data_IF_646181509971
#
_entry.id   IF_646181509971
#
_cell.length_a   1.000
_cell.length_b   1.000
_cell.length_c   1.000
_cell.angle_alpha   90.00
_cell.angle_beta   90.00
_cell.angle_gamma   90.00
#
_symmetry.space_group_name_H-M   'P 1'
#
loop_
_entity.id
_entity.type
_entity.pdbx_description
1 polymer ?
#
# COMPACT_ATOMS: atom_id res chain seq x y z
N UNK A 1 14.40 -1.94 -21.96
CA UNK A 1 15.41 -2.42 -21.09
C UNK A 1 16.44 -1.08 -20.77
N UNK A 2 16.36 -0.11 -21.38
CA UNK A 2 16.90 1.64 -20.65
C UNK A 2 16.21 1.94 -19.35
N UNK A 3 15.11 1.78 -19.22
CA UNK A 3 14.16 1.97 -17.67
C UNK A 3 14.99 1.13 -16.64
N UNK A 4 14.96 -0.52 -17.06
CA UNK A 4 15.51 -1.25 -16.05
C UNK A 4 17.10 -0.71 -16.04
N UNK A 5 17.97 -0.52 -16.15
CA UNK A 5 19.25 0.46 -16.00
C UNK A 5 18.93 1.24 -14.99
N UNK A 6 18.25 2.34 -15.73
CA UNK A 6 18.42 3.54 -14.96
C UNK A 6 16.84 3.54 -13.42
N UNK A 7 16.29 2.58 -13.80
CA UNK A 7 15.39 2.22 -12.37
C UNK A 7 16.44 2.01 -11.29
N UNK A 8 15.20 1.75 -10.01
CA UNK A 8 16.20 1.52 -8.96
C UNK A 8 16.39 -0.18 -9.24
N UNK A 9 17.52 -0.63 -8.65
CA UNK A 9 17.79 -1.97 -8.72
C UNK A 9 16.82 -2.85 -8.12
N UNK A 10 16.61 -1.82 -6.69
CA UNK A 10 15.92 -2.92 -5.95
C UNK A 10 14.57 -2.22 -5.75
N UNK A 11 13.51 -2.74 -6.11
CA UNK A 11 12.10 -1.71 -5.36
C UNK A 11 11.96 -2.56 -4.54
N UNK A 12 11.52 -2.42 -3.75
CA UNK A 12 11.29 -2.94 -2.64
C UNK A 12 9.83 -3.61 -2.59
N UNK A 13 9.10 -3.88 -3.77
CA UNK A 13 7.51 -4.09 -3.70
C UNK A 13 7.20 -5.62 -2.58
N UNK A 14 5.97 -5.33 -2.69
CA UNK A 14 5.24 -6.72 -2.16
C UNK A 14 5.03 -7.27 -2.97
N UNK A 15 5.35 -7.08 -4.34
CA UNK A 15 4.17 -7.33 -5.64
C UNK A 15 5.28 -7.05 -6.80
N UNK A 16 5.43 -7.59 -7.83
CA UNK A 16 5.48 -7.35 -9.36
C UNK A 16 4.43 -8.49 -9.71
N UNK A 17 4.83 -7.88 -11.50
CA UNK A 17 3.77 -8.66 -12.09
C UNK A 17 3.92 -10.38 -12.12
N UNK A 18 4.82 -10.73 -12.18
CA UNK A 18 5.27 -12.16 -11.66
C UNK A 18 5.70 -12.88 -11.01
N UNK A 19 5.05 -13.98 -10.23
CA UNK A 19 5.32 -13.89 -8.54
C UNK A 19 6.80 -14.37 -8.10
N UNK A 20 7.42 -13.49 -7.50
CA UNK A 20 8.80 -13.45 -7.26
C UNK A 20 9.56 -14.37 -6.03
N UNK A 21 8.11 -14.43 -5.48
CA UNK A 21 8.38 -15.07 -4.27
C UNK A 21 8.79 -13.89 -3.00
N UNK A 22 9.25 -12.93 -3.64
CA UNK A 22 9.59 -11.64 -2.52
C UNK A 22 8.53 -10.65 -2.29
N UNK A 23 8.20 -10.67 -0.96
CA UNK A 23 6.55 -10.02 -0.80
C UNK A 23 7.09 -10.20 0.99
N UNK A 24 6.94 -8.78 1.23
CA UNK A 24 6.72 -8.06 2.54
C UNK A 24 6.03 -7.21 2.86
N UNK A 25 4.79 -7.55 4.00
CA UNK A 25 3.84 -6.95 3.94
C UNK A 25 4.07 -5.46 4.80
N UNK A 26 4.85 -5.56 5.07
CA UNK A 26 5.46 -3.97 5.95
C UNK A 26 5.36 -2.64 4.53
N UNK A 27 5.41 -2.90 3.76
CA UNK A 27 5.12 -2.02 2.23
C UNK A 27 3.96 -1.18 2.76
N UNK A 28 2.90 -2.25 2.97
CA UNK A 28 1.30 -1.62 2.87
C UNK A 28 1.73 -0.54 4.21
N UNK A 29 1.95 -1.35 5.04
CA UNK A 29 2.12 -0.90 6.36
C UNK A 29 2.68 0.69 6.45
N UNK A 30 4.02 0.29 5.51
CA UNK A 30 4.56 2.53 5.55
C UNK A 30 3.49 3.28 4.72
N UNK A 31 3.34 2.80 3.93
CA UNK A 31 1.98 3.53 2.73
C UNK A 31 0.87 4.00 4.15
N UNK A 32 0.15 3.31 4.63
CA UNK A 32 -0.41 3.28 5.74
C UNK A 32 -0.52 4.42 6.79
N UNK A 33 0.78 4.20 6.93
CA UNK A 33 1.29 4.97 8.19
C UNK A 33 1.62 6.60 6.91
N UNK A 34 1.93 6.76 6.47
CA UNK A 34 1.93 7.80 5.46
C UNK A 34 0.57 8.61 4.96
N UNK A 35 0.08 8.07 4.74
CA UNK A 35 -1.75 8.05 4.69
C UNK A 35 -1.68 8.93 5.83
N UNK A 36 -1.69 8.40 7.40
CA UNK A 36 -1.80 9.02 8.29
C UNK A 36 -0.96 10.80 8.45
N UNK A 37 0.35 9.82 8.37
CA UNK A 37 0.80 11.39 8.27
C UNK A 37 0.52 12.32 7.72
N UNK A 38 -0.01 12.52 6.15
CA UNK A 38 -0.87 13.23 5.53
C UNK A 38 -2.24 13.91 6.05
N UNK A 39 -2.98 12.83 6.77
CA UNK A 39 -3.84 13.44 7.21
C UNK A 39 -3.61 14.49 8.60
N UNK A 40 -2.50 14.18 9.37
CA UNK A 40 -1.90 14.90 10.47
C UNK A 40 -1.47 16.36 10.09
N UNK A 41 -1.22 16.46 8.99
CA UNK A 41 -0.57 17.72 8.54
C UNK A 41 -1.36 18.66 7.91
N UNK A 42 -2.19 17.96 7.26
CA UNK A 42 -3.14 18.33 6.71
C UNK A 42 -4.37 19.38 7.50
N UNK A 43 -4.75 18.50 9.29
CA UNK A 43 -5.35 18.82 10.17
C UNK A 43 -4.83 20.29 10.40
N UNK A 44 -3.30 20.29 10.72
CA UNK A 44 -2.55 20.81 11.53
C UNK A 44 -2.10 22.14 10.97
N UNK A 45 -2.45 22.27 9.91
CA UNK A 45 -2.02 23.50 8.38
C UNK A 45 -3.35 24.22 8.58
N UNK A 46 -3.48 25.45 8.55
CA UNK A 46 -4.04 26.46 7.81
C UNK A 46 -3.60 27.39 6.48
N UNK A 47 -2.61 26.43 5.94
CA UNK A 47 -2.10 27.23 4.59
C UNK A 47 -2.74 26.06 3.23
N UNK A 48 -3.61 26.68 2.51
CA UNK A 48 -4.37 26.10 1.75
C UNK A 48 -3.22 25.27 0.75
N UNK A 49 -2.26 25.75 0.18
CA UNK A 49 -1.78 25.13 -0.38
C UNK A 49 -0.96 24.04 -0.10
N UNK A 50 -0.60 24.06 1.19
CA UNK A 50 -0.18 23.11 1.83
C UNK A 50 -0.82 22.13 2.20
N UNK A 51 -2.24 22.35 2.31
CA UNK A 51 -3.70 21.16 2.59
C UNK A 51 -3.63 20.62 1.28
N UNK A 52 -3.89 21.78 0.17
CA UNK A 52 -3.92 20.40 -1.41
C UNK A 52 -3.00 19.85 -1.64
N UNK A 53 -1.58 20.16 -1.18
CA UNK A 53 -0.36 18.96 -1.38
C UNK A 53 -0.48 18.06 -0.54
N UNK A 54 -1.16 17.79 0.91
CA UNK A 54 -1.08 16.93 1.77
C UNK A 54 -2.17 16.13 0.87
N UNK A 55 -3.07 16.78 0.77
CA UNK A 55 -4.29 15.58 0.06
C UNK A 55 -3.90 14.41 -0.89
N UNK A 56 -3.01 15.96 -2.13
CA UNK A 56 -2.59 14.98 -3.39
C UNK A 56 -1.73 13.85 -2.67
N UNK A 57 -1.22 14.04 -1.79
CA UNK A 57 -0.15 12.81 -1.70
C UNK A 57 -0.69 12.05 -0.85
N UNK A 58 -1.89 12.39 0.03
CA UNK A 58 -2.47 11.04 1.12
C UNK A 58 -3.41 10.25 -0.10
N UNK A 59 -3.77 10.98 -1.12
CA UNK A 59 -4.67 9.70 -1.92
C UNK A 59 -3.99 9.14 -3.27
N UNK A 60 -2.48 9.49 -2.89
CA UNK A 60 -1.21 8.59 -3.71
C UNK A 60 -1.01 7.61 -2.94
N UNK A 61 -0.77 7.85 -1.63
CA UNK A 61 -0.17 6.26 -1.27
C UNK A 61 -1.19 5.29 -0.32
N UNK A 62 -2.54 6.29 -0.02
CA UNK A 62 -3.29 5.31 0.13
C UNK A 62 -3.89 4.40 -1.12
N UNK A 63 -3.84 4.62 -2.47
CA UNK A 63 -4.14 3.96 -3.72
C UNK A 63 -2.43 2.78 -3.45
N UNK A 64 -1.36 3.47 -3.24
CA UNK A 64 -0.47 2.20 -2.92
C UNK A 64 -0.28 1.38 -2.00
N UNK A 65 -1.52 1.16 -0.87
CA UNK A 65 -1.99 0.66 0.28
C UNK A 65 -2.39 -0.30 -0.30
N UNK A 66 -3.56 0.02 -1.41
CA UNK A 66 -4.65 -1.08 -2.29
C UNK A 66 -3.46 -2.29 -3.08
N UNK A 67 -2.82 -1.09 -3.79
CA UNK A 67 -2.42 -2.37 -4.92
C UNK A 67 -1.24 -3.10 -3.87
N UNK A 68 -0.20 -2.65 -2.76
CA UNK A 68 0.53 -3.81 -1.89
C UNK A 68 -0.34 -4.78 -1.80
N UNK A 69 -1.51 -4.29 -0.77
CA UNK A 69 -2.59 -5.54 -0.24
C UNK A 69 -3.06 -6.41 -1.17
N UNK A 70 -3.59 -5.89 -2.62
CA UNK A 70 -3.92 -6.64 -3.66
C UNK A 70 -2.96 -7.13 -4.18
N UNK A 71 -1.99 -7.40 -4.50
CA UNK A 71 -0.63 -8.33 -4.79
C UNK A 71 -0.33 -9.48 -4.11
N UNK A 72 -0.28 -9.17 -2.30
CA UNK A 72 -0.43 -10.03 -1.27
C UNK A 72 -1.05 -11.03 -1.85
N UNK A 73 -2.66 -10.42 -1.66
CA UNK A 73 -3.68 -11.50 -1.48
C UNK A 73 -3.63 -12.19 -3.05
N UNK A 74 -3.86 -11.50 -4.34
CA UNK A 74 -3.74 -12.50 -5.41
C UNK A 74 -2.22 -13.47 -5.94
N UNK A 75 -1.12 -13.42 -5.01
CA UNK A 75 0.09 -13.47 -5.51
C UNK A 75 0.86 -14.15 -4.94
N UNK A 76 0.55 -14.05 -3.33
CA UNK A 76 1.44 -14.86 -2.39
C UNK A 76 0.32 -15.88 -1.23
N UNK A 77 -1.11 -15.59 -1.26
CA UNK A 77 -1.97 -16.39 0.06
C UNK A 77 -2.31 -17.43 -1.14
N UNK A 78 -2.35 -18.56 -0.55
CA UNK A 78 -2.85 -19.92 -1.22
C UNK A 78 -3.72 -20.50 -0.07
N UNK A 79 -4.70 -21.70 -0.91
CA UNK A 79 -5.90 -21.82 0.33
C UNK A 79 -4.98 -22.46 1.60
N UNK A 80 -3.57 -22.60 1.61
CA UNK A 80 -2.99 -23.22 3.02
C UNK A 80 -3.20 -22.14 4.25
N UNK A 81 -2.74 -20.78 3.48
CA UNK A 81 -2.34 -19.70 4.58
C UNK A 81 -3.93 -19.22 4.91
N UNK A 82 -5.29 -19.09 3.88
CA UNK A 82 -6.39 -19.00 4.57
C UNK A 82 -7.18 -20.54 5.26
N UNK A 83 -6.20 -21.49 5.16
CA UNK A 83 -6.80 -22.59 6.59
C UNK A 83 -5.96 -21.99 7.91
N UNK A 84 -5.02 -22.07 7.79
CA UNK A 84 -4.38 -21.23 8.74
C UNK A 84 -4.87 -20.04 9.47
N UNK A 85 -5.20 -19.21 9.25
CA UNK A 85 -5.56 -17.72 9.18
C UNK A 85 -6.88 -17.78 9.00
N UNK A 86 -7.64 -18.26 9.53
CA UNK A 86 -9.74 -18.17 8.64
C UNK A 86 -9.91 -16.85 8.38
N UNK A 87 -9.54 -15.74 9.17
CA UNK A 87 -9.92 -14.24 9.16
C UNK A 87 -9.25 -13.54 7.93
N UNK A 88 -8.36 -14.10 7.54
CA UNK A 88 -7.09 -13.15 6.38
C UNK A 88 -8.24 -12.84 5.37
N UNK A 89 -9.51 -13.58 4.80
CA UNK A 89 -10.31 -12.75 3.76
C UNK A 89 -10.90 -11.51 4.08
N UNK A 90 -11.42 -11.25 5.32
CA UNK A 90 -12.12 -10.52 6.10
C UNK A 90 -11.17 -9.27 6.32
N UNK A 91 -9.78 -9.94 6.71
CA UNK A 91 -8.96 -8.38 7.23
C UNK A 91 -8.35 -7.71 6.07
N UNK A 92 -8.33 -8.76 4.72
CA UNK A 92 -7.70 -7.92 3.45
C UNK A 92 -8.65 -7.01 3.03
N UNK A 93 -10.31 -7.13 2.87
CA UNK A 93 -11.64 -7.07 2.52
C UNK A 93 -11.55 -5.92 3.50
N UNK A 94 -11.66 -5.45 4.85
CA UNK A 94 -11.24 -3.97 5.33
C UNK A 94 -10.64 -3.73 5.65
N UNK A 95 -9.13 -3.72 5.36
CA UNK A 95 -8.04 -3.19 4.71
C UNK A 95 -8.09 -2.37 3.68
N UNK A 96 -8.52 -3.16 2.70
CA UNK A 96 -8.34 -2.45 1.06
C UNK A 96 -9.91 -1.29 1.52
N UNK A 97 -11.24 -1.32 2.39
CA UNK A 97 -12.23 -0.51 2.33
C UNK A 97 -11.21 0.36 3.20
N UNK A 98 -10.61 0.50 4.08
CA UNK A 98 -10.20 1.37 5.10
C UNK A 98 -9.21 2.64 3.96
N UNK A 99 -8.33 1.52 3.10
CA UNK A 99 -7.56 2.22 2.55
C UNK A 99 -8.57 3.41 1.36
N UNK A 100 -9.42 3.15 0.63
CA UNK A 100 -10.21 3.52 0.01
C UNK A 100 -11.35 4.65 0.97
N UNK A 101 -11.25 4.60 2.04
CA UNK A 101 -11.81 5.71 2.55
C UNK A 101 -11.18 6.76 3.10
N UNK A 102 -10.27 6.66 3.28
CA UNK A 102 -9.06 7.29 3.81
C UNK A 102 -8.95 8.79 2.71
#
# INVERSE_FOLDING_TARGET
MVHRILAPRRTVHAHCDLPCGVYDPAQARIEAESVKACQEKFQGSDDAEFQARAVSIKEERANMVKEHLWVLWTDYFKPEHLEKHPSLHDLFWSATKEAGAA
#
